data_IF_620679668936
#
_entry.id   IF_620679668936
#
_cell.length_a   1.000
_cell.length_b   1.000
_cell.length_c   1.000
_cell.angle_alpha   90.00
_cell.angle_beta   90.00
_cell.angle_gamma   90.00
#
_symmetry.space_group_name_H-M   'P 1'
#
loop_
_entity.id
_entity.type
_entity.pdbx_description
1 polymer ?
#
# COMPACT_ATOMS: atom_id res chain seq x y z
N UNK A 1 24.56 -3.34 -40.82
CA UNK A 1 23.25 -3.57 -40.90
C UNK A 1 22.32 -2.69 -39.27
N UNK A 2 23.01 -2.59 -38.43
CA UNK A 2 22.85 -2.44 -37.04
C UNK A 2 22.94 -0.84 -36.63
N UNK A 3 23.67 -0.01 -37.57
CA UNK A 3 23.53 1.61 -37.33
C UNK A 3 22.47 2.40 -38.07
N UNK A 4 21.36 1.75 -39.39
CA UNK A 4 20.01 2.77 -39.45
C UNK A 4 18.97 2.55 -38.71
N UNK A 5 18.57 1.92 -37.75
CA UNK A 5 17.49 1.72 -36.76
C UNK A 5 17.88 2.25 -35.61
N UNK A 6 19.20 2.71 -35.07
CA UNK A 6 19.44 3.95 -33.92
C UNK A 6 19.15 5.21 -34.18
N UNK A 7 20.06 5.42 -35.72
CA UNK A 7 19.84 6.44 -36.09
C UNK A 7 17.97 7.35 -36.68
N UNK A 8 17.32 6.47 -37.08
CA UNK A 8 15.66 6.52 -36.94
C UNK A 8 15.21 6.74 -35.79
N UNK A 9 15.61 5.98 -35.07
CA UNK A 9 15.00 6.12 -33.36
C UNK A 9 15.07 7.41 -32.89
N UNK A 10 16.61 7.55 -32.89
CA UNK A 10 17.00 8.98 -32.34
C UNK A 10 16.58 9.93 -33.32
N UNK A 11 16.11 10.39 -34.06
CA UNK A 11 15.43 11.17 -35.13
C UNK A 11 13.68 11.35 -34.37
N UNK A 12 12.87 10.54 -34.48
CA UNK A 12 12.01 10.35 -33.94
C UNK A 12 11.35 10.25 -32.21
N UNK A 13 12.39 10.25 -31.51
CA UNK A 13 12.02 10.91 -29.95
C UNK A 13 12.54 12.44 -29.95
N UNK A 14 13.37 13.27 -30.96
CA UNK A 14 14.07 14.48 -31.12
C UNK A 14 12.67 15.03 -31.70
N UNK A 15 11.79 14.33 -32.53
CA UNK A 15 10.86 14.85 -33.48
C UNK A 15 9.61 15.39 -31.87
N UNK A 16 9.10 14.20 -31.23
CA UNK A 16 8.51 14.18 -30.23
C UNK A 16 8.67 15.16 -28.95
N UNK A 17 9.85 15.26 -28.59
CA UNK A 17 10.24 16.28 -27.74
C UNK A 17 10.89 17.54 -28.09
N UNK A 18 9.99 17.92 -29.21
CA UNK A 18 10.01 19.22 -30.33
C UNK A 18 8.64 19.93 -29.75
N UNK A 19 7.40 18.95 -29.40
CA UNK A 19 6.23 19.20 -29.48
C UNK A 19 5.49 19.23 -27.83
N UNK A 20 6.55 19.04 -26.80
CA UNK A 20 6.23 19.06 -25.90
C UNK A 20 6.32 20.45 -25.39
N UNK A 21 5.78 21.03 -24.28
CA UNK A 21 5.70 22.33 -23.87
C UNK A 21 6.88 22.67 -22.60
N UNK A 22 8.00 23.37 -23.36
CA UNK A 22 9.34 23.01 -22.53
C UNK A 22 8.96 23.46 -20.96
N UNK A 23 8.13 24.49 -20.88
CA UNK A 23 7.41 25.22 -19.32
C UNK A 23 6.78 24.34 -18.52
N UNK A 24 6.06 23.22 -19.05
CA UNK A 24 5.67 22.27 -18.37
C UNK A 24 7.04 21.11 -17.82
N UNK A 25 7.49 20.76 -19.01
CA UNK A 25 8.47 20.14 -18.54
C UNK A 25 9.34 20.47 -17.46
N UNK A 26 10.01 21.87 -17.61
CA UNK A 26 11.04 22.34 -16.46
C UNK A 26 10.01 22.31 -15.11
N UNK A 27 8.60 22.19 -14.86
CA UNK A 27 7.83 22.64 -14.12
C UNK A 27 8.28 20.81 -13.11
N UNK A 28 7.63 19.77 -13.91
CA UNK A 28 7.89 18.87 -13.50
C UNK A 28 9.03 17.50 -13.47
N UNK A 29 9.92 18.30 -14.07
CA UNK A 29 11.63 17.91 -14.04
C UNK A 29 11.91 18.16 -12.92
N UNK A 30 12.85 17.05 -12.13
CA UNK A 30 13.54 17.29 -10.83
C UNK A 30 14.89 18.15 -10.89
N UNK A 31 15.77 18.99 -10.23
CA UNK A 31 16.57 19.78 -10.72
C UNK A 31 17.77 18.85 -10.78
N UNK A 32 17.80 17.83 -10.11
CA UNK A 32 18.95 16.56 -9.95
C UNK A 32 18.89 15.47 -9.42
N UNK A 33 19.26 14.58 -9.67
CA UNK A 33 19.23 13.01 -9.23
C UNK A 33 20.35 12.80 -8.63
N UNK A 34 21.18 12.63 -7.99
CA UNK A 34 22.37 12.00 -7.64
C UNK A 34 21.79 10.69 -6.54
N UNK A 35 23.02 9.85 -6.80
CA UNK A 35 22.66 8.37 -5.78
C UNK A 35 24.05 8.19 -5.11
N UNK A 36 23.57 7.72 -4.30
CA UNK A 36 24.64 6.98 -3.33
C UNK A 36 24.43 6.34 -2.99
N UNK A 37 25.25 4.88 -1.92
CA UNK A 37 25.31 3.84 -2.06
C UNK A 37 23.91 3.58 -1.40
N UNK A 38 23.41 3.74 -0.40
CA UNK A 38 22.17 3.37 0.05
C UNK A 38 20.61 4.09 -0.08
N UNK A 39 21.23 5.43 -0.76
CA UNK A 39 20.04 6.42 -0.92
C UNK A 39 20.17 7.36 -1.93
N UNK A 40 18.98 7.76 -2.31
CA UNK A 40 19.09 8.84 -3.57
C UNK A 40 18.64 10.09 -3.09
N UNK A 41 19.18 11.12 -3.70
CA UNK A 41 18.39 13.06 -3.70
C UNK A 41 17.73 12.96 -4.82
N UNK A 42 16.58 13.46 -5.04
CA UNK A 42 16.00 13.86 -5.67
C UNK A 42 15.46 15.18 -5.62
N UNK A 43 15.72 16.39 -6.60
CA UNK A 43 15.69 17.50 -5.94
C UNK A 43 15.82 18.29 -4.38
N UNK A 44 15.84 18.66 -3.64
CA UNK A 44 15.85 18.67 -2.07
C UNK A 44 15.35 17.77 -1.31
N UNK A 45 14.75 16.51 -1.82
CA UNK A 45 14.43 15.42 -0.96
C UNK A 45 15.05 14.36 -1.33
N UNK A 46 15.60 13.53 -0.03
CA UNK A 46 16.13 12.22 -0.10
C UNK A 46 15.52 10.88 0.19
N UNK A 47 15.25 10.14 -0.91
CA UNK A 47 14.65 8.56 -0.98
C UNK A 47 15.54 7.61 -0.99
N UNK A 48 15.12 6.22 -0.62
CA UNK A 48 15.58 5.39 -0.74
C UNK A 48 14.88 4.45 -1.60
N UNK A 49 15.17 3.27 -1.91
CA UNK A 49 14.56 2.51 -2.53
C UNK A 49 14.88 0.66 -1.89
N UNK A 50 14.10 0.31 -1.54
CA UNK A 50 13.91 -1.42 -1.14
C UNK A 50 13.39 -2.30 -1.67
N UNK A 51 13.68 -3.31 -2.08
CA UNK A 51 12.92 -4.63 -2.17
C UNK A 51 12.00 -5.31 -1.15
N UNK A 52 11.13 -6.43 -1.66
CA UNK A 52 10.58 -7.21 -0.55
C UNK A 52 11.22 -8.30 -0.71
N UNK A 53 12.19 -8.99 0.24
CA UNK A 53 13.06 -9.93 0.40
C UNK A 53 12.31 -11.22 0.62
N UNK A 54 11.14 -11.08 1.07
CA UNK A 54 10.63 -12.34 1.89
C UNK A 54 9.14 -11.83 1.90
N UNK A 55 8.28 -12.93 1.88
CA UNK A 55 6.73 -12.51 1.47
C UNK A 55 6.61 -13.90 2.46
N UNK A 56 5.06 -13.38 2.74
CA UNK A 56 4.39 -13.96 4.00
C UNK A 56 4.50 -15.64 3.33
N UNK A 57 4.04 -16.34 4.54
CA UNK A 57 4.56 -17.87 3.98
C UNK A 57 2.74 -18.70 3.70
N UNK A 58 1.83 -17.61 4.45
CA UNK A 58 0.08 -17.94 3.75
C UNK A 58 -0.02 -16.41 3.95
N UNK A 59 -0.16 -16.18 2.61
CA UNK A 59 -1.40 -14.54 2.06
C UNK A 59 -2.67 -15.08 2.16
N UNK A 60 -3.16 -14.03 2.78
CA UNK A 60 -4.84 -14.04 3.45
C UNK A 60 -5.11 -13.02 2.38
N UNK A 61 -6.60 -12.91 2.17
CA UNK A 61 -7.28 -11.94 1.01
C UNK A 61 -6.40 -10.23 1.69
N UNK A 62 -6.50 -9.87 0.31
CA UNK A 62 -5.83 -8.26 0.84
C UNK A 62 -4.22 -8.13 1.16
N UNK A 63 -3.68 -9.29 1.67
CA UNK A 63 -2.27 -8.81 2.04
C UNK A 63 -1.40 -7.97 1.16
N UNK A 64 -1.22 -7.62 0.19
CA UNK A 64 -0.70 -6.59 -0.56
C UNK A 64 -1.38 -4.80 -0.02
N UNK A 65 -2.54 -5.09 0.87
CA UNK A 65 -3.13 -3.49 1.10
C UNK A 65 -2.10 -2.95 2.19
N UNK A 66 -1.95 -3.31 2.91
CA UNK A 66 -0.25 -2.97 4.07
C UNK A 66 0.56 -2.41 3.15
N UNK A 67 1.04 -2.77 2.35
CA UNK A 67 2.65 -3.09 1.47
C UNK A 67 2.20 -2.08 0.64
N UNK A 68 0.97 -1.81 -0.32
CA UNK A 68 0.77 -0.21 -1.08
C UNK A 68 0.13 0.79 -0.28
N UNK A 69 -0.51 0.46 1.13
CA UNK A 69 -0.78 2.08 2.29
C UNK A 69 0.41 2.46 3.04
N UNK A 70 1.08 2.42 2.42
CA UNK A 70 2.82 3.01 3.82
C UNK A 70 2.45 4.52 3.14
N UNK A 71 2.87 5.11 4.15
CA UNK A 71 2.70 6.53 4.44
C UNK A 71 4.26 6.91 3.83
N UNK A 72 3.95 7.79 2.68
CA UNK A 72 4.93 8.73 2.28
C UNK A 72 6.37 7.34 1.41
N UNK A 73 5.68 6.35 0.75
CA UNK A 73 6.18 5.55 -0.13
C UNK A 73 5.54 4.83 -1.10
N UNK A 74 6.09 5.01 -2.11
CA UNK A 74 5.73 4.66 -3.76
C UNK A 74 5.62 3.30 -3.75
N UNK A 75 4.95 1.96 -3.96
CA UNK A 75 4.57 0.74 -4.32
C UNK A 75 4.82 0.72 -6.24
N UNK A 76 5.92 -0.08 -6.45
CA UNK A 76 5.47 -0.71 -7.46
C UNK A 76 5.55 -1.98 -7.79
N UNK A 77 4.53 -2.71 -8.00
CA UNK A 77 4.82 -4.41 -7.86
C UNK A 77 4.35 -5.11 -9.38
N UNK A 78 5.72 -5.83 -9.68
CA UNK A 78 5.75 -6.25 -10.94
C UNK A 78 5.04 -7.86 -11.17
N UNK A 79 4.58 -8.73 -11.73
CA UNK A 79 4.37 -10.03 -11.94
C UNK A 79 4.50 -10.13 -13.34
N UNK A 80 5.29 -11.13 -13.65
CA UNK A 80 5.76 -11.88 -14.40
C UNK A 80 5.44 -13.29 -14.47
N UNK A 81 4.51 -13.53 -15.81
CA UNK A 81 4.34 -14.56 -16.43
C UNK A 81 5.12 -15.87 -17.05
N UNK A 82 5.09 -16.89 -16.17
CA UNK A 82 6.54 -17.78 -16.24
C UNK A 82 5.81 -19.11 -17.05
N UNK A 83 6.71 -19.75 -17.48
CA UNK A 83 6.21 -21.47 -18.50
C UNK A 83 6.01 -22.11 -17.10
N UNK A 84 4.98 -23.03 -16.87
CA UNK A 84 5.08 -24.18 -15.61
C UNK A 84 6.44 -24.42 -15.44
N UNK A 85 6.83 -25.46 -16.81
CA UNK A 85 7.82 -26.54 -17.23
C UNK A 85 9.08 -25.93 -16.47
N UNK A 86 9.64 -24.82 -16.99
CA UNK A 86 10.76 -24.04 -16.38
C UNK A 86 11.05 -23.92 -15.25
N UNK A 87 9.65 -23.74 -14.35
CA UNK A 87 9.56 -23.45 -12.82
C UNK A 87 9.29 -24.53 -12.22
N UNK A 88 8.83 -25.19 -13.12
CA UNK A 88 9.03 -26.89 -12.14
C UNK A 88 10.32 -27.09 -11.98
N UNK A 89 10.88 -27.14 -12.92
CA UNK A 89 12.43 -27.86 -12.89
C UNK A 89 13.82 -27.06 -11.75
N UNK A 90 13.35 -25.67 -11.65
CA UNK A 90 14.08 -24.72 -10.71
C UNK A 90 13.21 -25.37 -9.45
N UNK A 91 11.99 -25.21 -8.93
CA UNK A 91 11.40 -26.16 -7.63
C UNK A 91 11.97 -26.96 -7.50
N UNK A 92 11.76 -28.19 -8.13
CA UNK A 92 12.71 -29.30 -7.97
C UNK A 92 14.05 -29.60 -7.10
N UNK A 93 15.09 -28.64 -8.34
CA UNK A 93 16.56 -28.22 -8.15
C UNK A 93 16.18 -27.84 -6.78
N UNK A 94 15.55 -26.88 -5.97
CA UNK A 94 15.30 -25.98 -5.04
C UNK A 94 15.16 -27.28 -3.76
N UNK A 95 14.14 -28.51 -4.25
CA UNK A 95 14.00 -29.03 -2.82
C UNK A 95 14.57 -29.96 -3.06
N UNK A 96 15.47 -30.39 -4.08
CA UNK A 96 16.87 -31.24 -3.10
C UNK A 96 17.65 -30.79 -2.35
N UNK A 97 18.45 -29.15 -2.87
CA UNK A 97 19.09 -28.59 -1.89
C UNK A 97 18.27 -28.53 -0.73
N UNK A 98 17.35 -28.47 -0.32
CA UNK A 98 16.82 -28.10 0.88
C UNK A 98 16.41 -29.34 1.97
N UNK A 99 16.41 -30.75 1.29
CA UNK A 99 16.48 -31.73 1.79
C UNK A 99 17.99 -31.99 2.08
N UNK A 100 18.67 -32.07 0.91
CA UNK A 100 20.36 -32.16 1.58
C UNK A 100 20.53 -31.52 2.93
N UNK A 101 20.06 -29.97 3.24
CA UNK A 101 20.93 -29.29 4.27
C UNK A 101 20.25 -29.19 5.11
N UNK A 102 18.65 -30.45 5.11
CA UNK A 102 18.53 -30.95 6.42
C UNK A 102 19.17 -31.79 6.97
N UNK A 103 19.99 -32.55 5.85
CA UNK A 103 20.64 -34.28 6.77
C UNK A 103 22.11 -33.52 7.19
N UNK A 104 22.43 -32.34 6.81
CA UNK A 104 23.87 -31.64 7.21
C UNK A 104 23.38 -30.64 8.47
N UNK A 105 22.20 -30.12 8.42
CA UNK A 105 21.76 -29.75 10.01
C UNK A 105 22.07 -30.49 10.88
N UNK A 106 22.39 -29.82 12.15
CA UNK A 106 22.81 -30.18 13.24
C UNK A 106 21.96 -29.88 14.64
N UNK A 107 21.48 -28.95 14.31
CA UNK A 107 20.58 -28.02 15.35
C UNK A 107 18.85 -28.64 14.89
N UNK A 108 17.68 -28.89 16.02
CA UNK A 108 16.96 -29.53 15.74
C UNK A 108 15.29 -28.05 15.17
N UNK A 109 16.16 -27.01 15.94
CA UNK A 109 15.11 -25.72 15.58
C UNK A 109 15.46 -25.66 13.96
N UNK A 110 16.61 -25.33 13.73
CA UNK A 110 16.82 -25.15 11.88
C UNK A 110 16.31 -26.58 10.88
N UNK A 111 16.32 -28.12 11.61
CA UNK A 111 15.91 -29.17 10.95
C UNK A 111 14.56 -28.69 10.56
N UNK A 112 13.81 -28.00 11.86
CA UNK A 112 11.95 -27.78 11.59
C UNK A 112 12.11 -26.56 10.86
N UNK A 113 12.72 -25.85 10.54
CA UNK A 113 12.83 -24.48 9.74
C UNK A 113 12.85 -25.34 7.89
N UNK A 114 13.76 -26.23 8.05
CA UNK A 114 14.10 -26.63 6.91
C UNK A 114 12.79 -27.71 6.18
N UNK A 115 12.20 -28.15 7.19
CA UNK A 115 11.26 -29.28 6.90
C UNK A 115 9.85 -28.18 6.54
N UNK A 116 9.39 -27.35 7.12
CA UNK A 116 8.25 -26.64 6.67
C UNK A 116 8.60 -25.55 5.54
N UNK A 117 10.33 -25.32 5.37
CA UNK A 117 10.37 -24.85 3.93
C UNK A 117 10.09 -25.92 2.45
N UNK A 118 10.40 -27.19 2.99
CA UNK A 118 10.04 -28.02 2.33
C UNK A 118 8.71 -28.50 1.94
N UNK A 119 7.72 -28.35 2.65
CA UNK A 119 6.64 -28.40 2.89
C UNK A 119 5.62 -27.50 1.86
N UNK A 120 6.45 -26.40 2.00
CA UNK A 120 5.41 -25.37 1.72
C UNK A 120 5.86 -25.46 -0.16
N UNK A 121 7.03 -25.40 -0.08
CA UNK A 121 7.71 -25.56 -1.91
C UNK A 121 6.87 -27.11 -2.48
N UNK A 122 7.08 -27.98 -1.54
CA UNK A 122 5.79 -29.29 -2.18
C UNK A 122 4.51 -28.66 -2.51
N UNK A 123 3.53 -27.78 -1.60
CA UNK A 123 2.28 -27.62 -1.70
C UNK A 123 2.80 -26.54 -3.31
N UNK A 124 3.32 -25.93 -3.17
CA UNK A 124 3.23 -24.91 -4.30
C UNK A 124 3.97 -25.40 -5.71
N UNK A 125 4.59 -26.60 -5.92
CA UNK A 125 5.02 -27.63 -7.01
C UNK A 125 3.69 -28.37 -7.15
N UNK A 126 2.91 -28.73 -6.02
CA UNK A 126 1.53 -29.72 -6.07
C UNK A 126 0.42 -28.90 -7.16
N UNK A 127 0.29 -27.57 -6.77
CA UNK A 127 -0.38 -26.28 -7.19
C UNK A 127 0.02 -26.16 -8.39
N UNK A 128 1.55 -25.90 -8.93
CA UNK A 128 1.51 -25.77 -10.24
C UNK A 128 1.55 -27.28 -11.08
N UNK A 129 1.60 -28.15 -11.12
CA UNK A 129 2.28 -29.49 -11.79
C UNK A 129 0.66 -29.94 -11.32
N UNK A 130 0.01 -30.05 -10.90
CA UNK A 130 -0.98 -31.02 -10.46
C UNK A 130 -2.59 -30.34 -10.94
N UNK A 131 -2.90 -29.09 -10.28
CA UNK A 131 -3.60 -28.62 -10.34
C UNK A 131 -3.76 -27.40 -11.47
N UNK A 132 -2.31 -27.50 -12.33
CA UNK A 132 -2.58 -26.52 -13.19
C UNK A 132 -2.65 -24.82 -13.25
N UNK A 133 -2.23 -24.75 -11.93
CA UNK A 133 -2.55 -23.02 -11.43
C UNK A 133 -1.54 -22.34 -11.93
N UNK A 134 -1.58 -21.34 -13.03
CA UNK A 134 -0.62 -20.57 -13.75
C UNK A 134 0.06 -19.87 -12.82
N UNK A 135 1.16 -19.42 -12.86
CA UNK A 135 2.22 -19.06 -11.92
C UNK A 135 3.49 -17.88 -12.26
N UNK A 136 3.21 -17.32 -11.91
CA UNK A 136 4.81 -16.10 -12.37
C UNK A 136 5.59 -15.51 -11.04
N UNK A 137 6.47 -14.34 -11.58
CA UNK A 137 7.70 -13.85 -10.42
C UNK A 137 6.97 -12.95 -10.18
N UNK A 138 6.84 -12.69 -8.97
CA UNK A 138 6.66 -11.15 -8.59
C UNK A 138 7.71 -10.66 -8.15
N UNK A 139 7.92 -9.11 -8.03
CA UNK A 139 8.61 -8.77 -7.63
C UNK A 139 8.15 -6.74 -6.69
N UNK A 140 8.18 -6.93 -5.52
CA UNK A 140 7.99 -5.36 -5.15
C UNK A 140 8.92 -4.65 -4.94
N UNK A 141 9.15 -3.34 -5.41
CA UNK A 141 9.35 -1.73 -5.05
C UNK A 141 9.12 -1.16 -4.03
N UNK A 142 9.59 -0.77 -2.77
CA UNK A 142 9.36 0.12 -2.51
C UNK A 142 10.40 1.66 -2.27
N UNK A 143 10.13 3.05 -2.83
CA UNK A 143 10.34 3.98 -2.35
C UNK A 143 10.11 4.89 -1.76
N UNK A 144 10.95 4.84 -1.17
CA UNK A 144 10.18 5.70 0.42
C UNK A 144 11.04 7.01 0.27
N UNK A 145 10.37 8.25 0.48
CA UNK A 145 10.60 9.74 0.50
C UNK A 145 10.75 10.10 1.88
N UNK A 146 11.81 11.37 2.17
CA UNK A 146 11.78 12.37 3.06
C UNK A 146 12.65 13.79 2.67
N UNK A 147 11.96 14.61 3.89
CA UNK A 147 13.11 15.85 3.65
C UNK A 147 14.16 16.05 4.29
N UNK A 148 14.47 15.21 4.79
CA UNK A 148 15.64 15.15 5.52
C UNK A 148 15.94 13.86 5.99
N UNK A 149 17.70 13.15 6.15
CA UNK A 149 18.24 11.48 6.46
C UNK A 149 17.57 11.22 7.81
N UNK A 150 17.50 12.35 8.85
CA UNK A 150 16.49 11.44 10.19
C UNK A 150 15.46 11.49 9.26
N UNK A 151 14.67 11.85 8.95
CA UNK A 151 13.39 11.60 8.79
C UNK A 151 13.65 10.32 8.23
N UNK A 152 14.21 10.11 7.31
CA UNK A 152 14.05 9.25 6.22
C UNK A 152 14.46 7.91 7.41
N UNK A 153 15.37 7.81 7.66
CA UNK A 153 15.62 6.52 9.07
C UNK A 153 14.96 6.43 9.59
N UNK A 154 13.95 7.23 10.45
CA UNK A 154 12.85 7.07 10.70
C UNK A 154 11.37 6.55 10.44
N UNK A 155 10.99 6.85 9.02
CA UNK A 155 10.25 5.99 8.38
C UNK A 155 10.51 4.84 7.48
N UNK A 156 11.43 4.76 7.30
CA UNK A 156 12.22 3.85 6.87
C UNK A 156 12.13 2.72 8.13
N UNK A 157 12.13 3.01 9.19
CA UNK A 157 12.18 1.77 10.43
C UNK A 157 10.49 1.40 10.75
N UNK A 158 9.34 2.77 10.58
CA UNK A 158 8.20 2.68 11.04
C UNK A 158 7.66 1.84 9.31
N UNK A 159 8.32 1.88 8.40
CA UNK A 159 7.82 1.24 7.05
C UNK A 159 8.17 -0.37 7.58
N UNK A 160 9.54 -0.62 7.80
CA UNK A 160 9.66 -2.28 8.30
C UNK A 160 9.10 -2.64 8.93
N UNK A 161 8.91 -2.08 10.43
CA UNK A 161 8.02 -2.61 11.40
C UNK A 161 6.53 -2.98 10.21
N UNK A 162 6.12 -2.14 9.79
CA UNK A 162 4.68 -2.15 9.24
C UNK A 162 4.65 -3.14 8.17
N UNK A 163 5.60 -3.42 7.99
CA UNK A 163 5.73 -4.75 6.91
C UNK A 163 5.81 -6.21 7.83
N UNK A 164 7.02 -5.97 8.77
CA UNK A 164 6.89 -7.44 9.57
C UNK A 164 5.90 -7.74 10.40
N UNK A 165 4.77 -7.15 10.46
CA UNK A 165 3.79 -7.25 10.63
C UNK A 165 3.01 -8.24 9.75
N UNK A 166 3.22 -8.29 8.78
CA UNK A 166 2.27 -9.05 7.66
C UNK A 166 3.09 -10.14 7.24
N UNK A 167 4.19 -10.04 7.93
CA UNK A 167 5.65 -10.93 7.56
C UNK A 167 6.49 -11.05 6.20
N UNK A 168 6.14 -9.77 5.89
CA UNK A 168 7.11 -9.16 4.70
C UNK A 168 8.08 -8.61 5.38
N UNK A 169 9.76 -9.22 4.72
CA UNK A 169 10.90 -8.76 4.75
C UNK A 169 11.38 -7.94 3.76
N UNK A 170 11.88 -7.07 4.05
CA UNK A 170 12.87 -6.09 3.44
C UNK A 170 14.10 -5.92 3.05
N UNK A 171 14.81 -5.39 1.77
CA UNK A 171 16.85 -5.29 1.72
C UNK A 171 16.30 -3.95 1.17
N UNK A 172 17.45 -3.33 1.65
CA UNK A 172 17.92 -2.06 1.00
C UNK A 172 18.62 -2.35 -0.13
N UNK A 173 18.87 -1.97 -1.85
CA UNK A 173 19.42 -2.23 -2.63
C UNK A 173 20.46 -1.55 -3.12
N UNK A 174 21.33 -1.78 -2.04
CA UNK A 174 22.85 -1.51 -1.64
C UNK A 174 23.43 -1.34 -3.13
N UNK A 175 24.03 0.04 -3.46
CA UNK A 175 24.79 0.11 -4.57
C UNK A 175 23.86 0.17 -6.31
N UNK A 176 22.77 -0.05 -5.81
CA UNK A 176 21.83 -0.60 -7.14
C UNK A 176 20.55 0.82 -6.87
N UNK A 177 20.60 1.83 -6.20
CA UNK A 177 19.30 2.83 -6.21
C UNK A 177 19.00 3.22 -7.63
N UNK A 178 20.37 3.81 -8.28
CA UNK A 178 20.07 4.34 -9.83
C UNK A 178 19.14 3.20 -10.32
N UNK A 179 19.64 2.02 -10.66
CA UNK A 179 18.91 0.97 -11.32
C UNK A 179 17.39 0.45 -10.53
N UNK A 180 17.22 1.04 -9.21
CA UNK A 180 16.14 0.69 -8.83
C UNK A 180 15.12 1.52 -9.05
N UNK A 181 15.62 3.33 -8.50
CA UNK A 181 15.18 4.02 -9.03
C UNK A 181 14.32 4.02 -10.67
N UNK A 182 15.06 3.82 -11.48
CA UNK A 182 14.74 4.11 -12.84
C UNK A 182 13.82 2.47 -12.98
N UNK A 183 13.54 1.66 -12.18
CA UNK A 183 12.77 0.61 -12.36
C UNK A 183 11.36 0.92 -11.66
N UNK A 184 11.51 2.07 -11.03
CA UNK A 184 10.11 2.04 -10.58
C UNK A 184 9.26 3.05 -11.53
N UNK A 185 9.82 3.19 -12.94
CA UNK A 185 9.04 3.99 -13.46
C UNK A 185 7.81 3.29 -14.49
N UNK A 186 7.43 3.75 -14.83
CA UNK A 186 5.77 2.87 -15.66
C UNK A 186 6.18 2.47 -16.65
N UNK A 187 7.10 2.49 -17.30
CA UNK A 187 7.39 2.23 -18.52
C UNK A 187 8.63 0.75 -18.73
N UNK A 188 8.52 0.35 -17.50
CA UNK A 188 9.46 -1.30 -17.36
C UNK A 188 10.90 -1.30 -18.31
N UNK A 189 11.66 -0.44 -17.64
CA UNK A 189 13.33 -0.24 -17.89
C UNK A 189 14.21 -1.39 -18.11
N UNK A 190 14.96 -1.52 -19.35
CA UNK A 190 15.85 -2.84 -19.60
C UNK A 190 16.82 -3.42 -18.57
N UNK A 191 16.35 -2.42 -17.15
CA UNK A 191 17.70 -2.59 -15.65
C UNK A 191 16.96 -3.90 -15.26
N UNK A 192 15.48 -3.88 -15.19
CA UNK A 192 14.71 -4.99 -14.49
C UNK A 192 15.57 -6.18 -13.85
N UNK A 193 16.14 -6.98 -15.23
CA UNK A 193 16.78 -8.26 -14.66
C UNK A 193 18.32 -8.09 -13.83
N UNK A 194 18.45 -6.73 -13.47
CA UNK A 194 19.95 -6.71 -12.57
C UNK A 194 19.33 -6.59 -11.18
N UNK A 195 18.04 -6.43 -11.17
CA UNK A 195 17.21 -5.86 -9.94
C UNK A 195 16.30 -6.90 -9.26
N UNK A 196 15.52 -7.75 -10.04
CA UNK A 196 14.87 -9.00 -9.89
C UNK A 196 15.47 -10.11 -9.15
N UNK A 197 16.74 -10.38 -9.35
CA UNK A 197 17.15 -11.42 -8.31
C UNK A 197 17.37 -11.30 -6.86
N UNK A 198 17.27 -10.16 -6.51
CA UNK A 198 17.30 -9.68 -5.31
C UNK A 198 15.66 -9.88 -4.30
N UNK A 199 14.74 -9.53 -5.03
CA UNK A 199 13.28 -9.66 -4.45
C UNK A 199 12.43 -10.40 -5.23
N UNK A 200 12.71 -10.90 -6.58
CA UNK A 200 11.72 -11.57 -6.78
C UNK A 200 11.50 -13.37 -6.53
N UNK A 201 9.97 -13.48 -6.55
CA UNK A 201 9.87 -15.18 -6.12
C UNK A 201 8.49 -15.70 -6.64
N UNK A 202 8.53 -16.77 -6.85
CA UNK A 202 7.61 -17.37 -7.99
C UNK A 202 6.08 -17.81 -6.73
N UNK A 203 5.22 -16.61 -7.24
CA UNK A 203 3.92 -17.17 -6.72
C UNK A 203 2.94 -17.35 -7.38
N UNK A 204 1.95 -18.05 -6.90
CA UNK A 204 0.42 -19.03 -7.74
C UNK A 204 0.06 -16.79 -8.50
N UNK A 205 -0.73 -17.28 -9.37
CA UNK A 205 -1.46 -15.92 -9.86
C UNK A 205 -2.78 -15.54 -8.82
N UNK A 206 -3.09 -17.24 -8.22
CA UNK A 206 -4.66 -16.63 -7.36
C UNK A 206 -4.05 -16.04 -5.68
N UNK A 207 -3.07 -15.94 -5.39
CA UNK A 207 -2.17 -15.70 -4.51
C UNK A 207 -2.02 -14.07 -5.15
N UNK A 208 -1.18 -13.87 -5.64
CA UNK A 208 -1.48 -12.32 -6.31
C UNK A 208 -2.29 -11.92 -6.23
N UNK A 209 -3.28 -12.47 -7.09
CA UNK A 209 -4.55 -11.28 -7.28
C UNK A 209 -5.47 -10.55 -6.14
N UNK A 210 -5.41 -12.13 -5.12
CA UNK A 210 -5.49 -12.37 -3.58
C UNK A 210 -5.09 -11.27 -2.81
N UNK A 211 -3.86 -10.80 -3.41
CA UNK A 211 -3.70 -9.42 -2.21
C UNK A 211 -4.09 -8.24 -2.54
N UNK A 212 -5.43 -8.23 -3.82
CA UNK A 212 -5.60 -7.21 -3.53
C UNK A 212 -5.43 -5.67 -3.29
N UNK A 213 -4.47 -5.26 -4.02
CA UNK A 213 -3.79 -3.84 -3.12
C UNK A 213 -5.10 -2.75 -3.25
N UNK A 214 -5.33 -2.65 -3.75
CA UNK A 214 -7.08 -1.69 -3.57
C UNK A 214 -8.01 -2.20 -2.33
N UNK A 215 -7.79 -3.01 -1.69
CA UNK A 215 -8.73 -3.83 -1.07
C UNK A 215 -10.08 -2.60 -0.06
N UNK A 216 -9.57 -1.68 0.26
CA UNK A 216 -9.94 -0.79 0.72
C UNK A 216 -10.51 0.96 -0.60
N UNK A 217 -11.69 1.15 -0.93
CA UNK A 217 -12.22 2.53 -2.00
C UNK A 217 -12.24 3.44 -0.72
N UNK A 218 -12.40 3.52 0.35
CA UNK A 218 -12.62 4.96 1.56
C UNK A 218 -14.25 4.66 1.09
N UNK A 219 -14.58 5.76 2.03
CA UNK A 219 -15.72 6.35 1.39
C UNK A 219 -15.36 8.11 1.36
N UNK A 220 -15.69 8.67 -0.04
CA UNK A 220 -15.33 9.80 -0.52
C UNK A 220 -16.47 10.45 -1.14
N UNK A 221 -16.96 10.93 -0.74
CA UNK A 221 -18.71 11.67 -1.25
C UNK A 221 -18.02 12.62 -1.33
N UNK A 222 -18.88 13.29 -3.15
CA UNK A 222 -18.45 14.76 -3.13
C UNK A 222 -18.51 15.94 -2.60
N UNK A 223 -19.55 15.77 -1.81
CA UNK A 223 -19.48 16.76 -0.49
C UNK A 223 -19.64 15.84 0.94
N UNK A 224 -19.84 16.68 1.74
CA UNK A 224 -19.95 16.16 2.89
C UNK A 224 -18.47 16.82 3.90
N UNK A 225 -18.60 15.67 5.10
CA UNK A 225 -17.53 16.01 5.81
C UNK A 225 -16.39 15.16 6.26
N UNK A 226 -15.44 15.26 6.77
CA UNK A 226 -14.16 14.27 6.97
C UNK A 226 -14.72 13.55 8.64
N UNK A 227 -15.24 12.30 8.36
CA UNK A 227 -15.45 11.25 9.93
C UNK A 227 -14.32 10.33 10.41
N UNK A 228 -13.31 10.01 9.30
CA UNK A 228 -12.12 9.68 9.57
C UNK A 228 -11.58 9.27 8.85
N UNK A 229 -10.41 8.01 9.23
CA UNK A 229 -9.76 7.09 7.98
C UNK A 229 -9.62 5.60 8.19
N UNK A 230 -10.04 5.04 7.45
CA UNK A 230 -10.19 3.49 7.31
C UNK A 230 -8.66 3.20 8.25
N UNK A 231 -9.02 1.71 8.54
CA UNK A 231 -7.45 0.85 8.86
C UNK A 231 -6.27 0.70 7.63
N UNK A 232 -6.73 0.77 6.54
CA UNK A 232 -6.04 1.50 5.62
C UNK A 232 -5.49 2.66 5.38
N UNK A 233 -5.37 4.14 5.69
CA UNK A 233 -5.50 4.98 6.13
C UNK A 233 -6.04 5.97 5.14
N UNK A 234 -7.50 5.34 4.44
CA UNK A 234 -7.95 6.13 3.14
C UNK A 234 -9.11 6.98 4.19
N UNK A 235 -9.03 8.11 3.48
CA UNK A 235 -10.88 9.43 3.97
C UNK A 235 -11.51 8.76 3.94
N UNK A 236 -12.34 9.20 4.68
CA UNK A 236 -13.25 8.88 4.84
C UNK A 236 -14.09 10.20 5.17
N UNK A 237 -14.88 10.14 3.71
CA UNK A 237 -15.75 11.70 3.46
C UNK A 237 -17.04 11.73 3.42
N UNK A 238 -18.53 11.67 4.17
CA UNK A 238 -19.27 11.37 4.35
C UNK A 238 -20.64 12.14 3.92
N UNK A 239 -21.01 12.50 3.27
CA UNK A 239 -22.27 13.23 3.34
C UNK A 239 -24.13 12.11 2.92
N UNK A 240 -24.29 12.32 4.21
CA UNK A 240 -25.54 11.55 5.08
C UNK A 240 -26.49 11.95 3.81
N UNK A 241 -27.01 13.17 3.42
CA UNK A 241 -27.93 13.28 2.28
C UNK A 241 -27.86 12.76 1.14
N UNK A 242 -27.10 12.46 0.32
CA UNK A 242 -26.53 11.90 -0.73
C UNK A 242 -27.70 10.35 -1.22
N UNK A 243 -28.38 10.20 -1.81
CA UNK A 243 -29.44 8.93 -1.92
C UNK A 243 -28.87 8.02 -3.41
N UNK A 244 -28.68 6.90 -3.06
CA UNK A 244 -27.95 5.72 -4.35
C UNK A 244 -28.92 4.52 -4.01
N UNK A 245 -28.49 3.35 -5.14
CA UNK A 245 -28.82 2.52 -4.98
C UNK A 245 -28.65 1.96 -3.78
N UNK A 246 -27.06 2.10 -3.10
CA UNK A 246 -26.81 1.12 -1.97
C UNK A 246 -26.88 2.32 -0.39
N UNK A 247 -27.73 3.27 -0.50
CA UNK A 247 -28.37 4.49 0.31
C UNK A 247 -29.28 5.04 -0.13
N UNK A 248 -30.22 4.36 1.06
CA UNK A 248 -31.84 4.72 0.44
C UNK A 248 -31.97 6.05 1.65
N UNK A 249 -31.67 5.83 2.98
CA UNK A 249 -31.92 7.07 3.82
C UNK A 249 -30.71 6.98 4.35
N UNK A 250 -30.74 7.90 5.28
CA UNK A 250 -29.90 8.85 6.29
C UNK A 250 -30.25 8.58 7.81
N UNK A 251 -30.90 7.65 7.65
CA UNK A 251 -30.62 7.14 9.55
C UNK A 251 -29.63 6.58 9.56
N UNK A 252 -29.30 7.08 11.39
CA UNK A 252 -27.86 6.13 11.67
C UNK A 252 -28.50 5.86 13.04
N UNK A 253 -27.51 4.34 13.34
CA UNK A 253 -27.81 4.00 14.94
C UNK A 253 -26.52 3.94 15.31
N UNK A 254 -26.02 4.18 16.43
CA UNK A 254 -24.64 4.21 17.20
C UNK A 254 -24.66 3.29 18.27
N UNK A 255 -24.12 2.16 18.28
CA UNK A 255 -24.07 0.80 18.96
C UNK A 255 -22.48 0.98 19.48
N UNK A 256 -22.34 0.49 20.94
CA UNK A 256 -21.02 0.27 21.69
C UNK A 256 -21.14 0.11 23.11
N UNK A 257 -19.70 -0.46 23.41
CA UNK A 257 -19.68 -0.67 25.22
C UNK A 257 -20.09 0.93 25.80
N UNK A 258 -20.41 1.34 27.05
CA UNK A 258 -20.14 2.42 28.00
C UNK A 258 -18.87 2.95 27.38
N UNK A 259 -18.41 4.22 27.48
CA UNK A 259 -17.29 4.72 27.79
C UNK A 259 -16.53 4.83 26.43
N UNK A 260 -16.92 4.11 25.14
CA UNK A 260 -16.13 4.07 24.25
C UNK A 260 -16.35 5.36 23.24
N UNK A 261 -16.93 6.29 23.73
CA UNK A 261 -17.07 7.37 22.62
C UNK A 261 -18.13 7.69 22.03
N UNK A 262 -19.40 6.88 22.50
CA UNK A 262 -20.47 6.80 21.06
C UNK A 262 -21.02 8.33 21.35
N UNK A 263 -21.23 9.00 22.41
CA UNK A 263 -21.91 10.49 22.60
C UNK A 263 -21.05 11.76 22.32
N UNK A 264 -19.57 11.20 22.07
CA UNK A 264 -18.59 12.30 21.60
C UNK A 264 -18.51 11.89 20.13
N UNK A 265 -19.23 10.95 19.63
CA UNK A 265 -18.97 10.69 17.82
C UNK A 265 -20.02 11.39 17.50
N UNK A 266 -21.53 11.18 18.39
CA UNK A 266 -22.46 11.56 18.10
C UNK A 266 -22.37 13.63 17.79
N UNK A 267 -21.87 14.14 18.80
CA UNK A 267 -21.82 15.35 19.30
C UNK A 267 -20.88 15.49 17.92
N UNK A 268 -19.73 15.12 17.56
CA UNK A 268 -18.87 15.68 16.65
C UNK A 268 -19.77 15.82 15.09
N UNK A 269 -20.81 14.88 14.68
CA UNK A 269 -21.31 14.49 13.53
C UNK A 269 -22.25 15.38 13.86
N UNK A 270 -23.41 16.00 14.81
CA UNK A 270 -24.29 16.92 15.14
C UNK A 270 -23.60 18.40 14.54
N UNK A 271 -22.41 18.79 15.03
CA UNK A 271 -21.40 20.00 15.50
C UNK A 271 -21.22 20.10 13.50
N UNK A 272 -20.73 19.32 12.98
CA UNK A 272 -20.62 19.52 11.15
C UNK A 272 -21.74 19.76 10.91
N UNK A 273 -22.73 18.74 11.04
CA UNK A 273 -24.34 18.80 10.31
C UNK A 273 -24.68 20.23 10.29
N UNK A 274 -24.74 21.22 11.88
CA UNK A 274 -25.15 22.85 12.02
C UNK A 274 -24.17 23.41 11.14
N UNK A 275 -22.44 23.38 10.51
CA UNK A 275 -21.96 23.89 10.36
C UNK A 275 -22.32 23.62 8.73
N UNK A 276 -22.81 22.93 8.18
CA UNK A 276 -23.53 22.67 7.13
C UNK A 276 -24.24 23.17 6.61
N UNK A 277 -25.65 23.92 7.77
CA UNK A 277 -26.55 24.36 7.52
C UNK A 277 -27.87 23.69 7.65
N UNK A 278 -27.66 22.62 8.22
CA UNK A 278 -28.56 21.68 8.72
C UNK A 278 -29.49 22.08 9.97
N UNK A 279 -30.73 22.12 9.99
CA UNK A 279 -31.37 22.27 11.08
C UNK A 279 -31.26 21.18 12.38
N UNK A 280 -30.56 21.11 13.25
CA UNK A 280 -30.88 20.12 14.50
C UNK A 280 -31.76 20.24 15.57
N UNK A 281 -31.91 18.95 15.93
CA UNK A 281 -33.22 18.71 16.88
C UNK A 281 -32.76 17.75 17.84
N UNK A 282 -32.22 17.42 19.06
CA UNK A 282 -31.98 17.04 20.10
C UNK A 282 -32.91 16.65 21.10
N UNK A 283 -33.49 15.31 21.46
CA UNK A 283 -34.50 14.74 22.16
C UNK A 283 -32.94 14.06 23.18
N UNK A 284 -32.60 14.90 24.51
CA UNK A 284 -31.51 14.53 25.63
C UNK A 284 -32.17 13.92 26.33
N UNK A 285 -32.96 12.77 26.97
CA UNK A 285 -33.47 12.20 28.70
C UNK A 285 -31.86 12.63 29.69
N UNK A 286 -31.10 12.67 29.45
CA UNK A 286 -29.57 12.69 29.74
C UNK A 286 -28.75 13.77 30.34
N UNK A 287 -29.41 15.08 29.58
CA UNK A 287 -29.03 16.39 29.49
C UNK A 287 -27.01 16.21 29.31
N UNK A 288 -27.03 15.10 28.06
CA UNK A 288 -25.53 15.26 27.86
C UNK A 288 -25.47 16.25 26.86
N UNK A 289 -25.88 16.49 25.95
CA UNK A 289 -25.89 17.55 24.69
C UNK A 289 -25.93 19.68 25.12
N UNK A 290 -26.56 19.64 26.50
CA UNK A 290 -26.35 20.69 27.01
C UNK A 290 -25.18 21.76 26.63
N UNK A 291 -24.42 21.60 26.89
CA UNK A 291 -22.73 22.16 26.89
C UNK A 291 -22.59 22.39 25.28
N UNK A 292 -22.65 21.52 24.22
CA UNK A 292 -22.96 21.74 23.04
C UNK A 292 -23.43 22.71 22.58
N UNK A 293 -24.81 22.93 22.78
CA UNK A 293 -26.18 24.19 22.66
C UNK A 293 -25.21 25.60 23.35
N UNK A 294 -24.60 25.64 24.48
CA UNK A 294 -24.11 26.96 24.69
C UNK A 294 -22.82 26.79 24.44
N UNK A 295 -21.99 26.04 23.54
CA UNK A 295 -20.72 26.30 22.93
C UNK A 295 -20.59 27.56 21.76
N UNK A 296 -19.72 28.62 22.37
CA UNK A 296 -19.15 29.66 21.27
C UNK A 296 -19.36 29.73 19.94
N UNK A 297 -19.41 28.56 19.23
CA UNK A 297 -19.75 28.21 17.80
C UNK A 297 -21.10 28.23 17.52
N UNK A 298 -22.10 27.16 18.39
CA UNK A 298 -23.05 26.90 17.91
C UNK A 298 -24.48 27.39 18.95
N UNK A 299 -24.88 28.30 18.26
CA UNK A 299 -25.96 29.22 18.93
C UNK A 299 -27.23 28.27 18.88
N UNK A 300 -28.12 27.19 20.07
CA UNK A 300 -28.93 26.80 20.21
C UNK A 300 -29.64 26.94 21.58
N UNK A 301 -30.73 26.49 21.59
CA UNK A 301 -31.51 27.00 22.66
C UNK A 301 -31.96 25.49 23.03
N UNK A 302 -32.31 25.60 24.56
CA UNK A 302 -32.20 24.12 25.24
C UNK A 302 -34.25 24.34 26.29
N UNK A 303 -34.38 23.83 25.81
CA UNK A 303 -35.73 23.54 26.25
C UNK A 303 -36.03 22.78 27.38
N UNK A 304 -36.34 22.68 28.76
CA UNK A 304 -36.65 21.87 29.24
C UNK A 304 -38.11 21.42 29.98
N UNK A 305 -38.46 20.15 29.44
CA UNK A 305 -39.60 19.85 29.19
C UNK A 305 -40.32 19.69 30.62
N UNK A 306 -39.62 19.70 31.32
CA UNK A 306 -40.28 19.06 32.75
C UNK A 306 -40.50 20.56 33.53
N UNK A 307 -39.42 21.20 33.37
CA UNK A 307 -39.95 22.52 33.99
C UNK A 307 -40.62 23.64 33.36
N UNK A 308 -41.21 23.71 31.60
CA UNK A 308 -41.62 23.93 31.17
C UNK A 308 -41.13 25.57 30.32
N UNK A 309 -39.27 25.72 30.97
CA UNK A 309 -39.21 26.89 30.18
C UNK A 309 -38.18 26.48 29.32
#
# INVERSE_FOLDING_TARGET
>A
MFGIKEKKKSKTIKKYAKEVNQNILNMITPSGVDFDLSHLNVSENIGTVLCISRYPAEAGFGWLTTVCNLESTQTKIEFRYTAPDRLSKQLNKRLSELKEAVDLSKEESEKQSLNNAIENLKELVNRIVVKGEPVGYVNILLYITADNREELISRLKRVQSALSIVECGTRTLLFKQDLAFSTLAPYGLPNYEKISNVGERPMPISTFFGGFPNASSGLNDVSGYYLGKTKEQRLVILDQWIRSKDRTNSNWIFTGVPGVGKSTAVKDILAKEYFYGTKVIIFDPEKEYVELCHSEYINGDVIDCVSGE
#
